data_IF_414150844402
#
_entry.id   IF_414150844402
#
_cell.length_a   1.000
_cell.length_b   1.000
_cell.length_c   1.000
_cell.angle_alpha   90.00
_cell.angle_beta   90.00
_cell.angle_gamma   90.00
#
_symmetry.space_group_name_H-M   'P 1'
#
loop_
_entity.id
_entity.type
_entity.pdbx_description
1 polymer ?
#
# COMPACT_ATOMS: atom_id res chain seq x y z
N UNK A 1 26.79 14.58 -34.37
CA UNK A 1 26.91 12.57 -34.33
C UNK A 1 25.83 13.05 -33.42
N UNK A 2 24.46 12.49 -33.41
CA UNK A 2 23.78 12.04 -31.96
C UNK A 2 23.94 10.39 -32.78
N UNK A 3 24.27 9.54 -31.19
CA UNK A 3 24.34 8.66 -31.44
C UNK A 3 22.25 7.71 -31.12
N UNK A 4 22.36 7.56 -32.51
CA UNK A 4 20.38 7.16 -32.79
C UNK A 4 20.76 5.45 -31.83
N UNK A 5 20.62 5.20 -31.17
CA UNK A 5 20.42 3.96 -30.39
C UNK A 5 18.82 3.36 -30.84
N UNK A 6 19.14 2.40 -32.00
CA UNK A 6 18.24 1.72 -32.37
C UNK A 6 17.80 0.32 -31.40
N UNK A 7 17.02 0.21 -30.61
CA UNK A 7 16.69 -0.52 -29.61
C UNK A 7 15.49 -1.58 -30.54
N UNK A 8 16.09 -2.67 -30.73
CA UNK A 8 15.21 -3.86 -31.33
C UNK A 8 14.46 -4.91 -30.25
N UNK A 9 13.31 -4.69 -29.90
CA UNK A 9 12.85 -5.22 -28.36
C UNK A 9 11.25 -5.46 -29.14
N UNK A 10 11.23 -7.22 -29.27
CA UNK A 10 10.07 -7.64 -30.40
C UNK A 10 8.96 -7.57 -29.23
N UNK A 11 7.73 -6.88 -28.90
CA UNK A 11 6.91 -7.01 -28.02
C UNK A 11 5.70 -7.45 -29.43
N UNK A 12 5.79 -9.22 -28.43
CA UNK A 12 4.79 -10.10 -29.25
C UNK A 12 3.61 -9.90 -29.34
N UNK A 13 2.95 -8.96 -29.81
CA UNK A 13 1.29 -8.64 -29.73
C UNK A 13 1.03 -9.17 -30.84
N UNK A 14 0.67 -10.26 -31.54
CA UNK A 14 -0.06 -10.63 -32.97
C UNK A 14 0.95 -10.42 -33.95
N UNK A 15 1.56 -11.60 -34.48
CA UNK A 15 2.12 -11.27 -35.81
C UNK A 15 2.37 -10.56 -36.81
N UNK A 16 2.86 -9.31 -36.12
CA UNK A 16 3.41 -8.10 -36.48
C UNK A 16 4.94 -8.02 -35.87
N UNK A 17 5.84 -7.84 -36.36
CA UNK A 17 7.24 -7.42 -36.00
C UNK A 17 7.16 -6.15 -36.30
N UNK A 18 6.97 -5.19 -34.71
CA UNK A 18 7.13 -4.10 -34.43
C UNK A 18 8.27 -3.60 -33.81
N UNK A 19 9.18 -2.82 -34.32
CA UNK A 19 9.95 -1.57 -33.72
C UNK A 19 9.69 -0.73 -33.04
N UNK A 20 10.15 -0.33 -32.18
CA UNK A 20 9.62 0.71 -31.06
C UNK A 20 11.08 1.78 -30.99
N UNK A 21 11.19 2.85 -31.27
CA UNK A 21 12.38 3.73 -30.87
C UNK A 21 11.96 5.31 -29.87
N UNK A 22 12.50 5.07 -28.70
CA UNK A 22 12.48 6.09 -28.02
C UNK A 22 13.64 7.30 -28.13
N UNK A 23 13.35 8.32 -28.10
CA UNK A 23 14.20 9.70 -28.40
C UNK A 23 14.03 10.93 -28.07
N UNK A 24 14.57 11.70 -28.20
CA UNK A 24 14.35 13.10 -27.75
C UNK A 24 14.99 13.90 -28.98
N UNK A 25 13.93 14.66 -29.39
CA UNK A 25 14.21 15.92 -30.19
C UNK A 25 15.25 17.11 -29.92
N UNK A 26 15.28 18.16 -30.56
CA UNK A 26 16.33 19.13 -30.32
C UNK A 26 15.57 20.45 -28.95
N UNK A 27 14.67 20.22 -28.56
CA UNK A 27 13.58 20.72 -27.61
C UNK A 27 13.86 20.18 -26.43
N UNK A 28 14.93 18.97 -26.23
CA UNK A 28 14.47 18.05 -24.52
C UNK A 28 13.19 17.37 -24.83
N UNK A 29 12.02 17.42 -25.78
CA UNK A 29 10.95 16.66 -25.95
C UNK A 29 11.03 15.00 -25.94
N UNK A 30 10.80 14.10 -25.54
CA UNK A 30 10.43 12.75 -25.30
C UNK A 30 9.54 11.92 -25.86
N UNK A 31 9.96 11.34 -27.08
CA UNK A 31 8.86 10.58 -28.03
C UNK A 31 8.99 9.16 -28.33
N UNK A 32 8.39 8.16 -28.48
CA UNK A 32 8.05 6.93 -28.95
C UNK A 32 7.26 6.82 -30.47
N UNK A 33 8.66 6.60 -31.32
CA UNK A 33 7.88 6.15 -32.49
C UNK A 33 7.92 4.59 -32.02
N UNK A 34 6.94 4.08 -32.95
CA UNK A 34 6.50 2.29 -33.28
C UNK A 34 6.33 2.46 -34.77
N UNK A 35 7.40 1.00 -35.48
CA UNK A 35 7.58 0.97 -36.55
C UNK A 35 6.72 -0.34 -36.79
N UNK A 36 5.98 -0.27 -37.71
CA UNK A 36 5.07 -1.90 -38.09
C UNK A 36 4.88 -2.17 -39.57
N UNK A 37 5.40 -3.27 -39.65
CA UNK A 37 5.68 -3.84 -41.38
C UNK A 37 4.37 -4.75 -41.45
N UNK A 38 3.77 -4.54 -42.93
CA UNK A 38 2.97 -5.46 -43.34
C UNK A 38 3.21 -6.80 -43.52
N UNK A 39 2.46 -7.81 -43.18
CA UNK A 39 3.08 -9.60 -43.39
C UNK A 39 2.45 -9.25 -44.85
N UNK A 40 2.87 -10.28 -45.93
CA UNK A 40 2.49 -10.55 -47.10
C UNK A 40 2.28 -9.81 -48.26
N UNK A 41 1.83 -10.10 -49.12
CA UNK A 41 1.74 -9.34 -50.54
C UNK A 41 2.51 -7.88 -50.75
N UNK A 42 2.01 -6.99 -49.72
CA UNK A 42 2.44 -5.78 -49.94
C UNK A 42 3.43 -5.38 -48.80
N UNK A 43 4.85 -6.22 -48.41
CA UNK A 43 5.95 -6.43 -47.63
C UNK A 43 6.51 -4.87 -47.27
N UNK A 44 6.23 -4.15 -48.19
CA UNK A 44 6.90 -2.85 -48.40
C UNK A 44 6.13 -1.58 -47.65
N UNK A 45 5.12 -1.56 -47.51
CA UNK A 45 3.91 -0.72 -46.72
C UNK A 45 4.41 -1.02 -44.80
N UNK A 46 5.01 0.32 -44.52
CA UNK A 46 5.89 0.49 -43.34
C UNK A 46 4.54 1.53 -42.65
N UNK A 47 3.71 1.07 -41.12
CA UNK A 47 3.16 2.36 -41.03
C UNK A 47 4.02 2.75 -39.44
N UNK A 48 4.40 3.98 -39.68
CA UNK A 48 5.01 4.60 -38.46
C UNK A 48 3.99 5.67 -37.39
N UNK A 49 3.85 4.80 -36.54
CA UNK A 49 3.00 6.04 -35.07
C UNK A 49 4.07 6.53 -34.09
N UNK A 50 3.88 7.98 -34.41
CA UNK A 50 4.43 8.07 -32.89
C UNK A 50 3.84 8.69 -32.06
N UNK A 51 3.96 9.02 -30.63
CA UNK A 51 3.63 9.12 -29.54
C UNK A 51 4.71 9.96 -28.93
N UNK A 52 4.00 11.07 -27.57
CA UNK A 52 4.82 11.68 -26.84
C UNK A 52 4.95 11.17 -25.62
N UNK A 53 6.40 11.18 -25.38
CA UNK A 53 6.73 10.47 -24.24
C UNK A 53 7.32 8.90 -24.09
N UNK A 54 7.52 8.57 -23.15
CA UNK A 54 8.00 6.94 -22.97
C UNK A 54 7.07 6.11 -22.65
N UNK A 55 7.84 5.08 -22.70
CA UNK A 55 6.51 3.85 -22.08
C UNK A 55 7.77 3.50 -20.72
N UNK A 56 8.82 3.74 -20.80
CA UNK A 56 10.39 3.33 -19.96
C UNK A 56 10.43 4.77 -18.48
N UNK A 57 10.80 4.36 -17.16
CA UNK A 57 10.99 5.27 -16.40
C UNK A 57 11.53 6.70 -16.25
N UNK A 58 13.01 5.61 -17.68
CA UNK A 58 13.98 7.32 -17.66
C UNK A 58 14.42 7.51 -19.47
N UNK A 59 14.97 8.01 -19.51
CA UNK A 59 15.77 8.54 -21.05
C UNK A 59 17.24 8.95 -20.48
N UNK A 60 18.25 8.59 -21.25
CA UNK A 60 18.40 7.25 -21.98
C UNK A 60 17.46 6.00 -21.37
N UNK A 61 17.05 4.86 -22.25
CA UNK A 61 16.18 4.07 -21.42
C UNK A 61 17.35 2.66 -20.94
N UNK A 62 18.34 2.71 -21.01
CA UNK A 62 19.05 1.88 -20.11
C UNK A 62 20.22 2.64 -19.37
N UNK A 63 20.07 2.11 -17.98
CA UNK A 63 20.45 2.88 -17.05
C UNK A 63 21.38 2.19 -15.78
N UNK A 64 22.85 2.40 -15.52
CA UNK A 64 23.86 1.57 -14.78
C UNK A 64 22.08 1.65 -13.47
N UNK A 65 22.54 0.12 -13.00
CA UNK A 65 21.43 -0.21 -11.41
C UNK A 65 22.07 -1.51 -11.15
N UNK A 66 21.39 -1.70 -10.18
CA UNK A 66 21.59 -3.28 -9.16
C UNK A 66 20.59 -4.47 -8.93
N UNK A 67 20.43 -5.54 -9.37
CA UNK A 67 19.46 -6.09 -9.36
C UNK A 67 19.68 -7.21 -7.87
N UNK A 68 18.72 -7.49 -7.12
CA UNK A 68 18.84 -8.63 -6.10
C UNK A 68 17.35 -9.69 -6.82
N UNK A 69 17.57 -10.72 -7.40
CA UNK A 69 16.98 -11.47 -7.73
C UNK A 69 16.04 -11.99 -6.95
N UNK A 70 16.58 -12.19 -5.84
CA UNK A 70 16.00 -13.41 -4.46
C UNK A 70 16.50 -13.15 -3.07
N UNK A 71 15.65 -12.87 -1.67
CA UNK A 71 16.31 -12.47 -0.64
C UNK A 71 18.02 -13.52 -0.37
N UNK A 72 17.97 -14.28 -0.70
CA UNK A 72 19.67 -15.38 -0.09
C UNK A 72 20.27 -14.89 -1.45
N UNK A 73 20.04 -13.99 -2.49
CA UNK A 73 20.78 -13.85 -3.60
C UNK A 73 21.83 -13.13 -3.61
N UNK A 74 22.87 -13.00 -4.37
CA UNK A 74 24.06 -11.85 -4.48
C UNK A 74 23.00 -10.95 -5.31
N UNK A 75 23.37 -9.49 -5.23
CA UNK A 75 23.55 -8.34 -5.59
C UNK A 75 24.07 -8.02 -6.70
N UNK A 76 23.83 -7.82 -8.11
CA UNK A 76 24.53 -8.09 -9.48
C UNK A 76 24.58 -6.64 -10.19
N UNK A 77 25.30 -6.08 -10.79
CA UNK A 77 25.15 -4.96 -11.44
C UNK A 77 24.79 -4.94 -12.41
N UNK A 78 23.94 -4.19 -13.48
CA UNK A 78 23.44 -4.39 -14.71
C UNK A 78 22.99 -3.11 -15.25
N UNK A 79 22.84 -3.17 -16.57
CA UNK A 79 22.21 -1.94 -16.93
C UNK A 79 20.42 -2.78 -16.84
N UNK A 80 20.17 -1.42 -16.53
CA UNK A 80 18.33 -1.58 -16.36
C UNK A 80 17.28 -0.64 -16.94
N UNK A 81 16.28 -1.05 -17.67
CA UNK A 81 14.75 -0.37 -18.05
C UNK A 81 13.87 -1.03 -16.85
N UNK A 82 12.91 0.23 -16.79
CA UNK A 82 12.05 -0.27 -16.28
C UNK A 82 10.87 0.17 -17.10
N UNK A 83 9.92 -0.68 -17.38
CA UNK A 83 8.83 -0.47 -18.59
C UNK A 83 7.27 -0.27 -17.99
N UNK A 84 7.14 1.28 -17.53
CA UNK A 84 6.38 1.74 -16.45
C UNK A 84 5.06 1.69 -17.17
N UNK A 85 3.97 0.43 -18.24
CA UNK A 85 3.53 0.23 -19.24
C UNK A 85 2.88 -0.83 -18.63
N UNK A 86 4.23 -2.04 -19.16
CA UNK A 86 4.29 -3.29 -18.53
C UNK A 86 4.65 -3.71 -17.32
N UNK A 87 5.50 -2.98 -16.62
CA UNK A 87 5.34 -3.29 -15.13
C UNK A 87 6.55 -4.43 -15.29
N UNK A 88 7.32 -4.16 -16.38
CA UNK A 88 8.63 -5.32 -16.67
C UNK A 88 9.69 -4.85 -16.64
N UNK A 89 10.84 -5.50 -15.65
CA UNK A 89 12.26 -4.92 -15.43
C UNK A 89 12.99 -5.38 -16.20
N UNK A 90 13.44 -4.56 -17.31
CA UNK A 90 14.60 -5.21 -18.32
C UNK A 90 16.25 -5.23 -17.80
N UNK A 91 17.09 -6.71 -18.16
CA UNK A 91 17.90 -6.58 -17.69
C UNK A 91 19.07 -6.90 -18.81
N UNK A 92 19.90 -6.48 -18.64
CA UNK A 92 20.98 -6.17 -19.41
C UNK A 92 22.89 -6.68 -18.77
N UNK A 93 23.56 -7.24 -19.62
CA UNK A 93 25.28 -7.18 -19.28
C UNK A 93 25.60 -5.47 -19.78
N UNK A 94 26.35 -4.75 -19.23
CA UNK A 94 26.98 -3.59 -19.96
C UNK A 94 27.59 -4.34 -20.82
N UNK A 95 27.40 -3.76 -22.24
CA UNK A 95 27.86 -3.86 -23.26
C UNK A 95 27.59 -4.88 -24.23
N UNK A 96 26.38 -5.76 -23.64
CA UNK A 96 25.52 -7.03 -24.15
C UNK A 96 24.66 -6.56 -25.05
N UNK A 97 24.16 -6.52 -25.95
CA UNK A 97 22.58 -6.75 -26.43
C UNK A 97 21.05 -7.56 -26.04
N UNK A 98 21.78 -8.64 -25.53
CA UNK A 98 20.92 -9.42 -25.27
C UNK A 98 20.08 -9.14 -23.68
N UNK A 99 18.65 -9.24 -24.01
CA UNK A 99 17.58 -8.07 -23.30
C UNK A 99 17.23 -9.39 -22.25
N UNK A 100 17.20 -9.32 -21.52
CA UNK A 100 16.25 -10.69 -20.30
C UNK A 100 15.10 -9.59 -19.97
N UNK A 101 14.31 -10.26 -19.53
CA UNK A 101 12.53 -9.75 -18.14
C UNK A 101 12.90 -10.49 -17.19
N UNK A 102 12.97 -9.89 -16.35
CA UNK A 102 13.76 -10.32 -14.72
C UNK A 102 12.50 -9.84 -13.51
N UNK A 103 12.15 -10.57 -12.94
CA UNK A 103 11.13 -10.42 -12.26
C UNK A 103 12.07 -10.43 -10.31
N UNK A 104 12.75 -9.14 -10.28
CA UNK A 104 13.83 -9.07 -8.93
C UNK A 104 13.12 -8.94 -7.61
N UNK A 105 13.90 -9.39 -6.47
CA UNK A 105 13.05 -9.03 -4.79
C UNK A 105 12.80 -7.25 -4.70
N UNK A 106 14.27 -6.88 -5.09
CA UNK A 106 14.86 -5.69 -5.22
C UNK A 106 15.61 -5.17 -6.55
N UNK A 107 15.29 -4.06 -6.90
CA UNK A 107 16.48 -3.23 -7.79
C UNK A 107 17.01 -1.54 -8.00
N UNK A 108 17.71 -1.22 -8.59
CA UNK A 108 18.28 0.44 -8.67
C UNK A 108 18.29 0.66 -9.54
N UNK A 109 17.67 1.88 -10.51
CA UNK A 109 18.03 2.60 -11.31
C UNK A 109 18.68 3.76 -10.98
N UNK A 110 19.63 4.15 -11.39
CA UNK A 110 20.40 5.38 -10.95
C UNK A 110 20.93 4.93 -9.27
N UNK A 111 20.30 6.33 -8.41
CA UNK A 111 20.59 6.03 -7.18
C UNK A 111 19.05 5.60 -6.58
N UNK A 112 17.43 5.14 -7.25
CA UNK A 112 16.53 4.93 -7.10
C UNK A 112 16.43 3.40 -6.69
N UNK A 113 16.04 3.10 -5.59
CA UNK A 113 15.63 1.89 -5.37
C UNK A 113 14.11 1.66 -5.43
N UNK A 114 13.93 0.47 -5.78
CA UNK A 114 12.90 -0.30 -6.02
C UNK A 114 12.72 -1.79 -5.49
N UNK A 115 11.38 -1.22 -4.72
CA UNK A 115 10.91 -2.97 -3.99
C UNK A 115 9.85 -3.64 -4.12
N UNK A 116 9.80 -5.03 -4.54
CA UNK A 116 9.01 -5.86 -4.74
C UNK A 116 7.94 -5.67 -3.11
N UNK A 117 6.42 -5.51 -3.46
CA UNK A 117 5.88 -5.58 -2.36
C UNK A 117 5.37 -6.49 -2.28
N UNK A 118 5.59 -7.30 -0.57
CA UNK A 118 5.29 -8.74 -0.07
C UNK A 118 3.87 -9.00 0.14
N UNK A 119 3.47 -10.64 -0.02
CA UNK A 119 2.29 -10.56 0.54
C UNK A 119 0.82 -10.47 -0.25
N UNK A 120 0.99 -10.47 -1.53
CA UNK A 120 -0.01 -10.56 -2.55
C UNK A 120 0.55 -11.72 -3.60
N UNK A 121 -0.51 -12.88 -3.56
CA UNK A 121 -0.84 -13.97 -4.13
C UNK A 121 -2.39 -13.60 -4.74
N UNK A 122 -2.35 -12.83 -5.36
CA UNK A 122 -3.40 -12.81 -6.23
C UNK A 122 -2.96 -13.58 -8.00
N UNK A 123 -3.43 -14.36 -8.87
CA UNK A 123 -2.57 -14.75 -9.93
C UNK A 123 -2.99 -14.09 -11.04
N UNK A 124 -3.75 -13.05 -10.73
CA UNK A 124 -4.69 -11.85 -12.05
C UNK A 124 -3.60 -10.40 -12.26
N UNK A 125 -2.58 -10.31 -12.50
CA UNK A 125 -2.46 -8.66 -13.68
C UNK A 125 -1.41 -7.71 -13.02
N UNK A 126 -0.19 -7.23 -12.85
CA UNK A 126 0.57 -6.36 -13.05
C UNK A 126 0.93 -5.58 -11.56
N UNK A 127 2.16 -5.83 -10.96
CA UNK A 127 2.16 -5.12 -9.79
C UNK A 127 3.45 -4.14 -9.80
N UNK A 128 2.93 -2.88 -9.30
CA UNK A 128 4.40 -2.05 -10.19
C UNK A 128 5.03 -2.30 -8.59
N UNK A 129 6.35 -1.94 -9.21
CA UNK A 129 7.39 -1.92 -7.75
C UNK A 129 7.49 -0.47 -7.64
N UNK A 130 7.09 -0.37 -6.06
CA UNK A 130 7.57 0.80 -5.44
C UNK A 130 8.92 1.51 -5.11
N UNK A 131 9.35 2.52 -5.55
CA UNK A 131 10.46 3.15 -5.16
C UNK A 131 10.65 3.76 -3.93
N UNK A 132 11.71 3.23 -3.34
CA UNK A 132 11.73 3.95 -1.63
C UNK A 132 11.98 5.18 -1.69
N UNK A 133 11.43 6.01 -1.00
CA UNK A 133 11.48 7.63 -0.86
C UNK A 133 12.30 7.82 0.80
N UNK A 134 11.62 6.78 1.43
CA UNK A 134 12.38 7.32 2.68
C UNK A 134 12.41 5.45 3.18
N UNK A 135 13.34 5.26 3.85
CA UNK A 135 13.94 4.19 4.38
C UNK A 135 14.17 3.65 6.06
N UNK A 136 13.31 4.48 6.57
CA UNK A 136 12.89 3.89 8.07
C UNK A 136 11.93 2.82 8.46
N UNK A 137 11.99 3.16 10.11
CA UNK A 137 10.71 2.09 10.73
C UNK A 137 9.29 2.12 9.82
N UNK A 138 8.83 3.31 9.69
CA UNK A 138 7.82 3.95 8.86
C UNK A 138 8.28 3.95 7.45
N UNK A 139 7.90 3.55 6.26
CA UNK A 139 8.37 3.71 4.86
C UNK A 139 7.58 4.72 4.32
N UNK A 140 7.86 5.54 3.26
CA UNK A 140 6.88 5.95 1.94
C UNK A 140 7.66 5.69 0.90
N UNK A 141 6.66 5.37 0.39
CA UNK A 141 7.00 4.66 -1.11
C UNK A 141 6.02 5.76 -2.25
N UNK A 142 6.58 5.28 -3.21
CA UNK A 142 6.00 5.75 -4.43
C UNK A 142 5.75 4.63 -5.68
N UNK A 143 4.47 4.40 -6.03
CA UNK A 143 4.52 3.79 -7.18
C UNK A 143 4.38 4.74 -8.54
N UNK A 144 4.67 4.13 -9.70
CA UNK A 144 4.29 4.96 -10.90
C UNK A 144 4.13 3.67 -11.80
N UNK A 145 3.08 4.10 -12.63
CA UNK A 145 2.67 3.81 -13.91
C UNK A 145 2.04 4.80 -15.03
N UNK A 146 2.59 3.91 -16.05
CA UNK A 146 2.16 4.78 -17.83
C UNK A 146 0.85 4.28 -18.53
N UNK A 147 0.32 5.12 -18.77
CA UNK A 147 -0.67 5.02 -19.56
C UNK A 147 -0.77 5.49 -20.95
N UNK A 148 -0.74 4.87 -22.08
CA UNK A 148 -1.04 5.58 -23.38
C UNK A 148 -2.20 5.75 -23.78
N UNK A 149 -2.55 7.05 -24.03
CA UNK A 149 -3.99 8.15 -23.90
C UNK A 149 -3.61 8.55 -25.37
N UNK A 150 -4.46 8.14 -26.44
CA UNK A 150 -4.93 9.01 -28.07
C UNK A 150 -5.20 10.23 -27.73
N UNK A 151 -4.74 11.19 -28.24
CA UNK A 151 -5.51 12.43 -28.39
C UNK A 151 -6.73 12.31 -29.36
N UNK A 152 -7.64 13.35 -28.03
CA UNK A 152 -9.05 13.32 -28.46
C UNK A 152 -9.67 14.41 -29.40
N UNK A 153 -8.31 15.31 -29.67
CA UNK A 153 -8.41 15.96 -30.47
C UNK A 153 -7.56 16.04 -31.62
N UNK A 154 -7.42 15.93 -32.94
CA UNK A 154 -6.72 15.71 -34.22
C UNK A 154 -6.39 17.80 -34.60
N UNK A 155 -5.23 17.92 -33.52
CA UNK A 155 -4.75 19.68 -33.58
C UNK A 155 -3.69 19.48 -34.29
N UNK A 156 -4.74 19.77 -35.82
CA UNK A 156 -3.63 19.76 -37.45
C UNK A 156 -2.97 20.81 -37.57
N UNK A 157 -2.37 21.42 -36.20
CA UNK A 157 -1.77 23.00 -36.48
C UNK A 157 -0.34 23.34 -35.75
N UNK A 158 0.39 21.36 -35.39
CA UNK A 158 1.72 21.58 -34.77
C UNK A 158 2.51 21.16 -36.30
N UNK A 159 3.54 21.75 -37.10
CA UNK A 159 3.92 21.46 -38.36
C UNK A 159 5.17 20.23 -38.08
N UNK A 160 5.60 19.99 -37.24
CA UNK A 160 6.81 19.43 -36.91
C UNK A 160 7.33 18.22 -36.56
N UNK A 161 6.15 17.57 -35.70
CA UNK A 161 5.84 16.04 -35.24
C UNK A 161 3.99 15.82 -35.10
N UNK A 162 3.93 15.09 -35.75
CA UNK A 162 2.28 14.27 -35.53
C UNK A 162 1.94 13.11 -34.57
N UNK A 163 1.93 13.45 -33.07
CA UNK A 163 1.16 12.49 -32.49
C UNK A 163 0.23 12.11 -32.12
N UNK A 164 -0.12 10.68 -32.55
CA UNK A 164 -1.32 10.23 -31.93
C UNK A 164 -1.65 10.24 -30.37
N UNK A 165 -0.99 10.21 -29.66
CA UNK A 165 -1.24 10.16 -28.21
C UNK A 165 0.13 10.52 -27.22
N UNK A 166 -0.06 10.34 -25.86
CA UNK A 166 0.99 10.74 -25.09
C UNK A 166 0.82 10.04 -24.02
N UNK A 167 2.08 9.58 -23.83
CA UNK A 167 1.92 8.55 -21.98
C UNK A 167 1.99 9.56 -21.04
N UNK A 168 0.95 9.30 -20.09
CA UNK A 168 0.78 10.12 -19.20
C UNK A 168 0.92 9.09 -17.82
N UNK A 169 1.60 9.83 -16.96
CA UNK A 169 1.82 9.33 -15.88
C UNK A 169 1.48 9.10 -14.71
N UNK A 170 0.78 8.28 -13.74
CA UNK A 170 0.14 7.90 -12.86
C UNK A 170 1.53 7.67 -11.27
N UNK A 171 0.99 8.80 -10.40
CA UNK A 171 1.97 8.17 -9.10
C UNK A 171 1.26 8.58 -7.92
N UNK A 172 1.30 7.13 -7.00
CA UNK A 172 0.41 7.17 -5.86
C UNK A 172 1.63 6.53 -4.86
N UNK A 173 1.23 7.40 -3.58
CA UNK A 173 1.87 7.19 -2.70
C UNK A 173 1.63 5.99 -1.34
N UNK A 174 2.33 5.45 -1.01
CA UNK A 174 2.17 4.47 0.13
C UNK A 174 2.94 4.85 1.55
N UNK A 175 2.31 4.12 2.60
CA UNK A 175 3.31 4.30 3.79
C UNK A 175 3.02 2.46 4.05
N UNK A 176 4.02 2.48 4.65
CA UNK A 176 4.31 0.92 5.20
C UNK A 176 4.91 0.57 6.55
N UNK A 177 4.63 0.47 7.60
CA UNK A 177 4.97 0.54 8.88
C UNK A 177 5.55 -0.86 8.98
N UNK A 178 6.83 -1.15 9.54
CA UNK A 178 7.90 -2.23 8.92
C UNK A 178 7.36 -2.79 8.44
N UNK A 179 7.15 -4.55 8.36
CA UNK A 179 6.99 -5.72 7.26
C UNK A 179 5.26 -5.99 7.32
N UNK A 180 4.66 -4.70 7.41
CA UNK A 180 3.21 -4.30 7.19
C UNK A 180 3.38 -4.30 5.86
N UNK A 181 1.85 -4.00 5.25
CA UNK A 181 1.63 -4.33 3.99
C UNK A 181 1.93 -3.13 3.42
N UNK A 182 2.11 -2.47 2.56
CA UNK A 182 2.06 -0.81 2.42
C UNK A 182 0.94 -0.53 1.75
N UNK A 183 -0.01 0.37 2.33
CA UNK A 183 -1.22 1.21 2.89
C UNK A 183 -1.44 2.74 1.57
N UNK A 184 -2.06 2.93 0.93
CA UNK A 184 -2.54 3.70 -0.32
C UNK A 184 -2.83 5.11 0.59
N UNK A 185 -1.94 6.37 0.16
CA UNK A 185 -2.03 8.11 0.90
C UNK A 185 -2.71 8.61 -0.01
N UNK A 186 -3.11 9.63 -0.08
CA UNK A 186 -3.64 10.65 -0.70
C UNK A 186 -3.08 11.93 0.23
N UNK A 187 -1.44 12.47 -0.68
CA UNK A 187 -1.17 14.11 -0.07
C UNK A 187 -1.82 14.91 -0.34
N UNK A 188 -2.94 15.10 -0.93
CA UNK A 188 -3.73 16.37 -0.58
C UNK A 188 -4.92 15.75 0.01
N UNK A 189 -4.59 15.11 1.08
CA UNK A 189 -5.71 14.90 1.82
C UNK A 189 -5.40 13.79 3.47
N UNK A 190 -4.67 14.94 4.28
CA UNK A 190 -4.19 14.46 5.65
C UNK A 190 -5.52 13.27 6.61
N UNK A 191 -6.56 13.61 6.30
CA UNK A 191 -7.45 11.91 6.72
C UNK A 191 -6.76 10.90 6.11
N UNK A 192 -6.46 10.79 4.85
CA UNK A 192 -5.89 9.25 4.15
C UNK A 192 -4.80 8.97 4.90
N UNK A 193 -4.06 10.41 5.53
CA UNK A 193 -2.77 9.65 6.10
C UNK A 193 -2.62 9.37 7.35
N UNK A 194 -3.74 10.42 8.15
CA UNK A 194 -4.02 9.83 9.54
C UNK A 194 -4.72 8.87 9.80
N UNK A 195 -5.19 8.10 8.55
CA UNK A 195 -5.97 6.76 8.48
C UNK A 195 -4.74 5.59 8.96
N UNK A 196 -3.61 5.91 8.02
CA UNK A 196 -2.51 4.89 8.28
C UNK A 196 -1.56 4.69 9.31
N UNK A 197 -1.91 6.27 9.81
CA UNK A 197 -1.25 6.31 11.51
C UNK A 197 -1.98 6.55 12.27
N UNK A 198 -2.69 6.14 12.51
CA UNK A 198 -3.79 5.61 13.95
C UNK A 198 -3.47 5.74 15.06
N UNK A 199 -2.34 5.06 15.09
CA UNK A 199 -1.77 4.70 16.64
C UNK A 199 -1.54 6.54 17.12
N UNK A 200 -0.75 7.11 16.61
CA UNK A 200 -0.91 8.32 17.26
C UNK A 200 -1.68 9.85 15.98
N UNK A 201 -2.81 9.12 15.46
CA UNK A 201 -3.39 10.59 14.83
C UNK A 201 -3.76 11.80 15.35
N UNK A 202 -3.78 12.02 16.93
CA UNK A 202 -4.13 12.37 17.49
C UNK A 202 -3.13 13.69 17.57
N UNK A 203 -1.70 12.94 17.63
CA UNK A 203 -0.94 13.89 17.89
C UNK A 203 -0.10 14.55 16.75
N UNK A 204 -0.61 13.74 15.15
CA UNK A 204 -0.42 13.95 14.36
C UNK A 204 -1.04 14.98 13.24
N UNK A 205 -2.42 15.21 14.15
CA UNK A 205 -3.49 16.24 13.65
C UNK A 205 -2.65 17.54 13.61
N UNK A 206 -2.11 17.95 14.80
CA UNK A 206 -1.55 18.93 14.53
C UNK A 206 -0.03 19.79 14.17
N UNK A 207 0.55 18.47 12.94
CA UNK A 207 1.40 18.89 12.01
C UNK A 207 0.80 18.94 10.85
N UNK A 208 -0.23 18.11 10.51
CA UNK A 208 -0.66 17.91 9.54
C UNK A 208 -1.42 19.13 9.24
N UNK A 209 -1.53 20.08 7.82
CA UNK A 209 -2.47 20.99 7.60
C UNK A 209 -3.58 20.78 6.32
N UNK A 210 -4.25 21.28 5.84
CA UNK A 210 -5.32 20.65 5.42
C UNK A 210 -4.76 21.33 3.83
N UNK A 211 -3.52 21.51 3.48
CA UNK A 211 -3.04 22.31 2.28
C UNK A 211 -2.20 20.32 1.93
N UNK A 212 -1.93 20.00 0.40
CA UNK A 212 -1.72 19.41 -0.26
C UNK A 212 -0.10 19.66 0.65
N UNK A 213 0.53 17.86 1.35
CA UNK A 213 1.76 17.51 1.32
C UNK A 213 2.37 17.97 0.16
N UNK A 214 3.90 17.92 0.43
CA UNK A 214 5.21 17.50 -0.34
C UNK A 214 5.72 15.87 -0.15
N UNK A 215 6.11 15.39 -1.35
CA UNK A 215 6.83 14.04 -0.43
C UNK A 215 8.14 14.46 0.56
N UNK A 216 8.59 15.33 0.86
CA UNK A 216 9.58 15.71 1.40
C UNK A 216 8.82 16.13 2.94
N UNK A 217 8.09 16.64 3.29
CA UNK A 217 7.29 17.54 4.15
C UNK A 217 6.40 15.65 5.15
N UNK A 218 6.24 14.63 4.34
CA UNK A 218 5.33 13.63 4.80
C UNK A 218 6.63 12.60 5.59
N UNK A 219 8.05 13.09 4.58
CA UNK A 219 9.00 12.38 5.17
C UNK A 219 9.59 12.73 6.71
N UNK A 220 9.35 13.98 7.52
CA UNK A 220 9.57 14.67 8.13
C UNK A 220 8.59 14.36 9.01
N UNK A 221 6.95 14.30 8.65
CA UNK A 221 6.24 13.30 9.85
C UNK A 221 6.10 12.09 10.27
N UNK A 222 6.69 11.38 8.81
CA UNK A 222 7.28 9.89 9.57
C UNK A 222 8.14 9.82 10.59
N UNK A 223 9.26 10.66 10.28
CA UNK A 223 10.14 10.78 11.63
C UNK A 223 9.49 11.26 13.03
N UNK A 224 8.80 12.08 12.98
CA UNK A 224 8.00 12.48 14.24
C UNK A 224 7.05 11.56 15.07
N UNK A 225 6.18 10.82 13.93
CA UNK A 225 6.29 9.46 13.99
C UNK A 225 6.44 8.13 14.39
N UNK A 226 7.46 7.99 13.87
CA UNK A 226 8.30 6.98 14.11
C UNK A 226 9.11 6.99 15.82
N UNK A 227 9.45 8.35 16.41
CA UNK A 227 10.01 8.84 17.34
C UNK A 227 8.67 8.43 18.28
N UNK A 228 6.97 8.94 18.49
CA UNK A 228 6.19 8.45 18.78
C UNK A 228 6.09 6.98 19.09
N UNK A 229 6.09 6.52 18.08
CA UNK A 229 5.95 4.88 18.27
C UNK A 229 7.02 4.00 18.91
N UNK A 230 8.33 4.57 18.79
CA UNK A 230 9.36 4.00 19.68
C UNK A 230 9.12 3.99 21.42
N UNK A 231 8.60 5.19 21.50
CA UNK A 231 8.28 4.93 23.55
C UNK A 231 6.97 4.06 23.78
N UNK A 232 5.88 3.77 22.52
CA UNK A 232 5.03 2.97 22.35
C UNK A 232 5.29 1.68 22.72
N UNK A 233 6.08 1.28 22.10
CA UNK A 233 6.20 0.06 21.72
C UNK A 233 7.08 -0.33 22.88
N UNK A 234 7.99 -0.09 23.70
CA UNK A 234 8.76 -0.68 24.79
C UNK A 234 7.26 -0.71 25.94
N UNK A 235 6.09 0.32 25.77
CA UNK A 235 5.16 -0.21 26.82
C UNK A 235 4.11 -1.68 26.45
N UNK A 236 4.26 -1.74 25.35
CA UNK A 236 3.18 -2.96 24.38
C UNK A 236 3.57 -4.19 24.30
N UNK A 237 2.61 -5.09 24.92
CA UNK A 237 3.09 -6.59 24.91
C UNK A 237 3.56 -6.73 23.23
N UNK A 238 4.28 -7.61 22.89
CA UNK A 238 5.59 -7.79 21.34
C UNK A 238 4.22 -8.35 20.11
N UNK A 239 3.13 -8.74 20.61
CA UNK A 239 2.32 -9.03 19.68
C UNK A 239 1.35 -7.53 19.32
N UNK A 240 0.97 -6.91 20.16
CA UNK A 240 0.15 -5.73 19.93
C UNK A 240 1.15 -4.49 19.50
N UNK A 241 3.05 -4.70 19.54
CA UNK A 241 3.87 -4.14 18.87
C UNK A 241 4.20 -4.21 17.66
N UNK A 242 3.07 -5.57 17.21
CA UNK A 242 3.83 -6.01 15.10
C UNK A 242 2.83 -5.03 14.55
N UNK A 243 3.03 -4.82 13.89
CA UNK A 243 2.68 -4.05 12.90
C UNK A 243 1.61 -4.34 12.23
N UNK A 244 1.74 -5.59 11.66
CA UNK A 244 1.42 -6.64 10.91
C UNK A 244 -0.39 -7.05 11.12
N UNK A 245 0.17 -7.77 12.40
CA UNK A 245 -1.17 -7.83 13.28
C UNK A 245 -2.12 -6.42 13.79
N UNK A 246 -1.44 -5.51 14.22
CA UNK A 246 -2.32 -4.29 14.77
C UNK A 246 -3.07 -3.56 13.38
N UNK A 247 -2.21 -3.60 11.84
CA UNK A 247 -2.92 -3.27 10.93
C UNK A 247 -3.65 -4.22 10.08
N UNK A 248 -4.00 -5.34 10.43
CA UNK A 248 -5.10 -6.11 10.59
C UNK A 248 -6.34 -6.42 11.08
N UNK A 249 -5.91 -5.81 12.36
CA UNK A 249 -6.95 -5.21 13.79
C UNK A 249 -7.97 -3.92 13.17
N UNK A 250 -7.20 -2.94 12.82
CA UNK A 250 -7.74 -1.53 12.54
C UNK A 250 -8.43 -1.91 11.61
N UNK A 251 -7.96 -2.73 10.34
CA UNK A 251 -8.62 -2.58 8.69
C UNK A 251 -9.72 -3.97 9.39
N UNK A 252 -10.13 -4.84 10.00
CA UNK A 252 -11.28 -5.62 10.02
C UNK A 252 -12.22 -5.55 11.36
N UNK A 253 -11.75 -4.71 12.49
CA UNK A 253 -12.47 -4.50 13.38
C UNK A 253 -13.10 -3.32 13.45
N UNK A 254 -14.20 -3.18 12.76
CA UNK A 254 -14.51 -1.80 12.25
C UNK A 254 -16.16 -1.76 13.49
N UNK A 255 -16.48 -0.60 13.51
CA UNK A 255 -17.43 -0.13 14.41
C UNK A 255 -18.42 -0.74 13.66
N UNK A 256 -19.51 -1.61 13.99
CA UNK A 256 -21.28 -1.74 13.69
C UNK A 256 -22.05 -0.84 13.23
N UNK A 257 -22.29 -0.45 11.78
CA UNK A 257 -22.98 0.64 11.62
C UNK A 257 -24.21 0.93 12.29
N UNK A 258 -24.74 -0.37 12.79
CA UNK A 258 -25.97 -0.18 13.36
C UNK A 258 -25.55 0.14 15.07
N UNK A 259 -24.80 -0.74 15.66
CA UNK A 259 -25.05 -0.27 17.01
C UNK A 259 -24.43 0.92 17.12
N UNK A 260 -23.63 2.06 16.23
CA UNK A 260 -23.31 3.29 16.57
C UNK A 260 -24.53 4.23 15.70
N UNK A 261 -25.04 3.80 15.22
CA UNK A 261 -26.85 4.55 14.63
C UNK A 261 -27.16 4.72 16.12
N UNK A 262 -27.27 3.49 17.14
CA UNK A 262 -28.43 3.31 18.02
C UNK A 262 -27.55 4.44 20.01
N UNK A 263 -26.38 4.99 19.08
CA UNK A 263 -25.68 5.37 20.35
C UNK A 263 -24.79 4.23 21.02
N UNK A 264 -24.84 2.71 20.54
CA UNK A 264 -23.94 1.99 21.66
C UNK A 264 -22.65 1.63 21.63
N UNK A 265 -22.13 1.56 22.24
CA UNK A 265 -21.14 1.41 22.68
C UNK A 265 -20.50 -0.11 23.87
N UNK A 266 -19.34 -0.55 23.86
CA UNK A 266 -19.10 -1.72 24.43
C UNK A 266 -17.64 -2.38 24.43
N UNK A 267 -17.32 -3.24 25.38
CA UNK A 267 -16.09 -4.10 25.15
C UNK A 267 -16.24 -5.61 25.11
N UNK A 268 -15.11 -5.94 24.21
CA UNK A 268 -15.18 -7.47 24.04
C UNK A 268 -13.87 -7.81 24.61
N UNK A 269 -14.26 -9.08 25.04
CA UNK A 269 -12.59 -9.84 25.50
C UNK A 269 -12.51 -11.04 24.64
N UNK A 270 -11.49 -11.34 23.69
CA UNK A 270 -11.65 -12.29 22.96
C UNK A 270 -10.47 -13.17 23.06
N UNK A 271 -10.62 -14.61 23.34
CA UNK A 271 -9.44 -15.32 23.71
C UNK A 271 -8.96 -15.83 22.36
N UNK A 272 -7.63 -16.51 22.44
CA UNK A 272 -7.15 -17.06 20.90
C UNK A 272 -5.90 -17.94 21.59
N UNK A 273 -5.28 -18.69 20.26
CA UNK A 273 -4.26 -19.43 20.73
C UNK A 273 -3.32 -18.83 19.13
N UNK A 274 -2.32 -19.08 18.93
CA UNK A 274 -1.31 -18.79 18.51
C UNK A 274 -0.42 -19.74 18.15
N UNK A 275 -0.22 -20.99 17.13
CA UNK A 275 0.35 -22.12 16.67
C UNK A 275 2.01 -21.88 16.53
N UNK A 276 2.49 -23.00 16.21
CA UNK A 276 3.87 -22.83 16.02
C UNK A 276 4.73 -22.29 14.55
N UNK A 277 3.17 -21.97 13.83
CA UNK A 277 3.03 -21.65 12.32
C UNK A 277 2.78 -20.16 12.58
N UNK A 278 2.17 -19.50 13.91
CA UNK A 278 2.16 -17.98 13.88
C UNK A 278 0.68 -18.13 13.57
N UNK A 279 -0.27 -19.45 13.41
CA UNK A 279 -1.52 -19.40 12.98
C UNK A 279 -2.73 -19.27 14.01
N UNK A 280 -3.34 -18.18 13.86
CA UNK A 280 -4.51 -17.66 14.94
C UNK A 280 -5.62 -18.96 14.87
N UNK A 281 -5.65 -19.82 16.05
CA UNK A 281 -6.54 -20.65 16.47
C UNK A 281 -7.86 -20.39 17.34
N UNK A 282 -8.36 -20.81 17.96
CA UNK A 282 -9.14 -21.54 18.92
C UNK A 282 -9.60 -19.95 19.37
N UNK A 283 -10.26 -19.19 18.76
CA UNK A 283 -11.15 -18.05 18.60
C UNK A 283 -12.01 -18.06 19.58
N UNK A 284 -12.39 -17.32 20.34
CA UNK A 284 -13.21 -17.35 21.49
C UNK A 284 -13.66 -16.20 22.45
N UNK A 285 -15.06 -15.57 21.92
CA UNK A 285 -15.60 -14.80 23.14
C UNK A 285 -16.05 -15.11 24.20
N UNK A 286 -14.99 -14.02 25.43
CA UNK A 286 -15.14 -14.32 26.62
C UNK A 286 -16.12 -13.50 27.44
N UNK A 287 -16.23 -12.31 26.59
CA UNK A 287 -17.13 -11.10 27.56
C UNK A 287 -19.05 -11.88 27.20
N UNK A 288 -19.68 -11.36 28.33
CA UNK A 288 -20.97 -11.75 27.61
C UNK A 288 -21.61 -11.48 26.16
N UNK A 289 -22.53 -11.79 26.11
CA UNK A 289 -23.18 -11.16 24.62
C UNK A 289 -23.72 -9.51 24.91
N UNK A 290 -23.49 -8.94 23.80
CA UNK A 290 -23.48 -7.91 23.35
C UNK A 290 -24.77 -7.32 22.77
N UNK A 291 -26.07 -7.99 23.69
CA UNK A 291 -27.33 -7.74 23.01
C UNK A 291 -27.75 -7.69 21.87
N UNK A 292 -26.87 -8.51 21.18
CA UNK A 292 -27.04 -8.54 19.58
C UNK A 292 -26.36 -7.61 18.60
N UNK A 293 -25.91 -6.56 19.05
CA UNK A 293 -25.33 -5.67 18.54
C UNK A 293 -24.23 -5.92 17.91
N UNK A 294 -23.43 -6.93 17.68
CA UNK A 294 -22.36 -7.99 16.85
C UNK A 294 -21.18 -7.54 16.91
N UNK A 295 -20.88 -6.50 17.87
CA UNK A 295 -19.24 -6.41 18.74
C UNK A 295 -18.17 -7.59 18.09
N UNK A 296 -18.64 -8.60 19.34
CA UNK A 296 -18.81 -10.13 19.01
C UNK A 296 -18.11 -10.49 17.67
N UNK A 297 -18.93 -10.35 17.01
CA UNK A 297 -18.77 -10.90 15.71
C UNK A 297 -17.86 -10.42 14.72
N UNK A 298 -17.47 -8.95 14.56
CA UNK A 298 -16.38 -8.24 13.90
C UNK A 298 -15.22 -8.50 14.66
N UNK A 299 -14.96 -8.78 16.02
CA UNK A 299 -14.14 -9.32 16.28
C UNK A 299 -13.53 -10.54 16.25
N UNK A 300 -14.27 -11.72 16.18
CA UNK A 300 -13.91 -12.72 15.85
C UNK A 300 -13.83 -13.08 14.90
N UNK A 301 -15.03 -12.53 13.35
CA UNK A 301 -14.28 -12.56 12.16
C UNK A 301 -13.23 -12.15 11.92
N UNK A 302 -12.39 -11.18 12.01
CA UNK A 302 -11.38 -10.48 12.50
C UNK A 302 -9.74 -11.40 12.78
N UNK A 303 -10.23 -12.02 14.02
CA UNK A 303 -8.83 -12.85 14.51
C UNK A 303 -8.96 -14.17 13.40
N UNK A 304 -10.58 -14.76 13.03
CA UNK A 304 -10.19 -16.23 12.55
C UNK A 304 -9.70 -15.63 11.11
N UNK A 305 -9.55 -14.80 10.62
CA UNK A 305 -8.99 -14.57 9.19
C UNK A 305 -8.01 -13.69 9.05
N UNK A 306 -7.08 -13.43 10.43
CA UNK A 306 -6.08 -13.59 10.74
C UNK A 306 -5.09 -14.29 9.83
N UNK A 307 -4.00 -13.43 8.67
CA UNK A 307 -3.09 -13.95 8.65
C UNK A 307 -1.72 -14.97 9.90
N UNK A 308 -1.42 -15.67 9.00
CA UNK A 308 -0.20 -16.24 10.08
C UNK A 308 0.45 -14.62 10.18
N UNK A 309 0.93 -14.93 11.98
CA UNK A 309 1.95 -13.49 12.65
C UNK A 309 3.11 -14.73 12.81
N UNK A 310 4.34 -13.91 13.13
CA UNK A 310 5.49 -14.32 13.26
C UNK A 310 5.24 -15.50 14.71
N UNK A 311 5.76 -16.94 14.16
CA UNK A 311 5.87 -18.04 15.25
C UNK A 311 6.28 -17.55 16.37
N UNK A 312 7.23 -17.09 16.59
CA UNK A 312 8.16 -16.89 18.46
C UNK A 312 6.86 -16.02 19.10
N UNK A 313 5.70 -15.40 18.39
CA UNK A 313 4.46 -15.12 19.09
C UNK A 313 3.73 -15.95 19.75
N UNK A 314 4.30 -17.22 19.76
CA UNK A 314 2.86 -18.75 20.12
C UNK A 314 2.71 -18.18 21.43
N UNK A 315 1.53 -18.57 21.71
CA UNK A 315 1.22 -18.28 23.10
C UNK A 315 -0.77 -18.65 22.85
N UNK A 316 -1.29 -17.98 24.29
CA UNK A 316 -2.37 -18.14 24.52
C UNK A 316 -2.87 -16.80 25.31
N UNK A 317 -3.84 -15.98 24.63
CA UNK A 317 -4.04 -14.60 24.00
C UNK A 317 -5.21 -13.84 24.85
N UNK A 318 -5.51 -12.51 25.25
CA UNK A 318 -6.64 -12.10 25.22
C UNK A 318 -6.40 -11.16 24.92
N UNK A 319 -7.56 -10.78 24.07
CA UNK A 319 -7.68 -9.27 23.08
C UNK A 319 -9.06 -8.40 23.70
N UNK A 320 -8.86 -7.62 24.80
CA UNK A 320 -9.31 -6.31 25.13
C UNK A 320 -9.83 -5.60 24.16
N UNK A 321 -10.88 -5.38 23.30
CA UNK A 321 -11.87 -4.66 22.54
C UNK A 321 -12.31 -3.59 22.72
N UNK A 322 -12.37 -2.45 23.05
CA UNK A 322 -13.17 -1.38 23.49
C UNK A 322 -13.89 -0.49 22.03
N UNK A 323 -14.84 -0.38 21.82
CA UNK A 323 -16.05 0.13 20.84
C UNK A 323 -16.12 1.53 21.99
N UNK A 324 -15.45 2.43 21.12
CA UNK A 324 -15.73 3.99 21.75
C UNK A 324 -16.68 4.71 21.09
N UNK A 325 -17.42 5.51 21.67
CA UNK A 325 -18.42 6.42 20.88
C UNK A 325 -18.02 7.90 21.39
N UNK A 326 -18.19 9.23 20.61
CA UNK A 326 -18.90 10.42 21.01
C UNK A 326 -19.94 10.91 20.11
N UNK A 327 -20.75 10.84 20.98
CA UNK A 327 -22.20 11.71 20.33
C UNK A 327 -21.78 12.85 20.97
N UNK A 328 -21.87 13.99 20.06
CA UNK A 328 -21.58 15.76 19.58
C UNK A 328 -22.58 16.04 20.26
N UNK A 329 -23.96 16.05 20.40
CA UNK A 329 -25.26 16.20 20.76
C UNK A 329 -24.98 15.93 21.80
N UNK A 330 -24.40 14.99 22.82
CA UNK A 330 -24.56 14.67 24.40
C UNK A 330 -24.15 15.22 25.01
N UNK A 331 -22.49 15.15 24.73
CA UNK A 331 -20.76 15.68 24.99
C UNK A 331 -19.88 15.23 24.10
N UNK A 332 -18.79 16.18 24.21
CA UNK A 332 -17.50 16.12 23.42
C UNK A 332 -16.71 15.00 24.19
N UNK A 333 -17.46 14.65 25.09
CA UNK A 333 -16.24 13.84 25.84
C UNK A 333 -16.66 12.05 25.57
N UNK A 334 -15.79 11.14 24.91
CA UNK A 334 -15.90 9.71 24.50
C UNK A 334 -16.17 9.10 25.81
N UNK A 335 -17.47 7.91 24.95
CA UNK A 335 -18.42 7.28 26.24
C UNK A 335 -16.94 5.56 26.14
N UNK A 336 -16.57 5.89 27.38
CA UNK A 336 -15.45 4.51 27.36
C UNK A 336 -16.00 3.46 28.17
N UNK A 337 -16.26 2.46 27.74
CA UNK A 337 -16.57 1.03 28.38
C UNK A 337 -16.28 0.92 29.79
N UNK A 338 -16.62 0.64 30.77
CA UNK A 338 -16.22 0.28 32.05
C UNK A 338 -16.69 -0.63 32.39
N UNK A 339 -17.08 -1.75 31.89
CA UNK A 339 -16.87 -3.53 32.26
C UNK A 339 -16.53 -4.31 31.65
N UNK A 340 -15.36 -4.77 32.65
CA UNK A 340 -14.28 -5.78 32.44
C UNK A 340 -14.56 -6.79 33.07
N UNK A 341 -13.57 -7.59 31.90
CA UNK A 341 -13.96 -9.32 32.43
C UNK A 341 -13.37 -9.34 33.84
N UNK A 342 -14.00 -10.67 34.89
CA UNK A 342 -13.54 -10.66 36.01
C UNK A 342 -11.72 -11.87 35.36
N UNK A 343 -10.85 -11.61 36.18
CA UNK A 343 -9.73 -12.10 35.95
C UNK A 343 -9.06 -13.56 36.10
N UNK A 344 -10.16 -14.55 36.34
CA UNK A 344 -10.71 -15.97 36.38
C UNK A 344 -10.61 -16.28 35.49
N UNK A 345 -11.61 -16.06 34.74
CA UNK A 345 -12.03 -15.69 32.86
C UNK A 345 -11.06 -15.06 31.82
N UNK A 346 -9.62 -15.23 32.57
CA UNK A 346 -8.61 -14.58 31.87
C UNK A 346 -7.34 -15.66 31.89
N UNK A 347 -7.69 -16.38 33.24
CA UNK A 347 -6.46 -16.98 33.99
C UNK A 347 -5.67 -17.80 32.96
N UNK A 348 -4.42 -17.81 32.79
CA UNK A 348 -3.36 -19.09 31.91
C UNK A 348 -3.44 -18.50 31.14
N UNK A 349 -3.60 -17.12 30.27
CA UNK A 349 -3.55 -16.63 28.97
C UNK A 349 -2.60 -14.70 29.21
N UNK A 350 -2.25 -14.57 28.38
CA UNK A 350 -1.61 -13.00 28.34
C UNK A 350 -2.62 -12.44 28.02
N UNK A 351 -2.68 -11.11 28.68
CA UNK A 351 -4.05 -10.17 28.44
C UNK A 351 -3.25 -9.15 28.14
N UNK A 352 -3.78 -9.38 26.44
CA UNK A 352 -3.10 -7.94 25.55
C UNK A 352 -3.52 -6.46 25.91
N UNK A 353 -2.92 -5.62 25.21
CA UNK A 353 -3.30 -3.99 25.31
C UNK A 353 -4.45 -3.83 24.80
N UNK A 354 -5.37 -3.07 25.39
CA UNK A 354 -6.58 -2.51 24.85
C UNK A 354 -6.97 -2.31 23.54
N UNK A 355 -7.07 -3.05 22.32
CA UNK A 355 -7.22 -2.15 21.33
C UNK A 355 -8.54 -1.52 21.43
N UNK A 356 -8.32 0.09 21.34
CA UNK A 356 -9.58 0.82 21.24
C UNK A 356 -9.97 1.05 19.51
N UNK A 357 -11.49 1.18 19.37
CA UNK A 357 -12.05 1.52 17.75
C UNK A 357 -13.14 2.48 18.45
N UNK A 358 -12.67 3.80 18.01
CA UNK A 358 -13.52 4.92 17.98
C UNK A 358 -14.35 5.36 17.08
N UNK A 359 -15.66 5.97 17.20
CA UNK A 359 -15.86 6.27 16.13
C UNK A 359 -17.14 7.51 16.77
N UNK A 360 -17.72 8.63 16.11
CA UNK A 360 -18.47 9.73 16.20
C UNK A 360 -19.57 9.70 15.75
N UNK A 361 -20.45 10.58 16.34
CA UNK A 361 -22.37 10.79 15.79
C UNK A 361 -22.60 12.20 16.11
N UNK A 362 -23.49 12.46 15.37
CA UNK A 362 -23.65 13.99 15.72
C UNK A 362 -25.89 13.92 15.61
N UNK A 363 -26.00 12.78 16.76
CA UNK A 363 -27.25 12.93 16.94
C UNK A 363 -28.05 13.60 18.16
N UNK A 364 -29.34 14.20 18.07
CA UNK A 364 -29.89 14.91 19.16
C UNK A 364 -31.09 13.54 19.48
N UNK A 365 -31.12 13.55 20.63
CA UNK A 365 -32.26 12.48 21.52
C UNK A 365 -31.54 10.77 21.43
N UNK A 366 -30.78 10.77 20.94
CA UNK A 366 -30.10 9.37 20.98
C UNK A 366 -29.07 9.35 22.16
N UNK A 367 -29.15 9.23 23.40
CA UNK A 367 -28.24 8.81 24.59
C UNK A 367 -27.40 7.42 24.45
N UNK A 368 -26.42 8.07 24.73
CA UNK A 368 -25.20 6.80 24.55
C UNK A 368 -25.13 5.88 25.91
N UNK A 369 -25.41 4.55 25.57
CA UNK A 369 -25.32 3.24 26.40
C UNK A 369 -23.81 2.50 26.17
N UNK A 370 -23.68 1.44 27.30
CA UNK A 370 -22.99 0.46 27.28
C UNK A 370 -23.38 -0.43 27.27
N UNK A 371 -22.97 -1.32 26.32
CA UNK A 371 -23.65 -2.66 26.51
C UNK A 371 -22.52 -3.83 26.94
N UNK A 372 -23.42 -4.56 28.09
CA UNK A 372 -22.65 -5.88 28.58
C UNK A 372 -23.24 -6.88 28.89
N UNK A 373 -23.67 -7.84 28.38
CA UNK A 373 -24.59 -8.95 28.57
C UNK A 373 -25.67 -8.78 27.96
N UNK A 374 -26.84 -9.56 28.49
CA UNK A 374 -27.99 -9.27 27.73
C UNK A 374 -28.97 -8.13 29.24
N UNK A 375 -29.48 -7.08 28.93
CA UNK A 375 -30.17 -6.21 29.57
C UNK A 375 -31.10 -6.98 30.43
N UNK A 376 -31.42 -6.78 31.67
CA UNK A 376 -32.35 -7.12 32.29
C UNK A 376 -33.22 -6.04 32.86
#
# INVERSE_FOLDING_TARGET
MKLSILLLIIICVTNVHGQFTVYQNDSGQLFTTFETYASGINASARTQTTYQGSPFLTYPIWQPGTVLLDKQGKQVDAELAYNLVTNEVLYRFPGDSAVQIITPETFTINSDRFIRPQGTISTNMFRPYLMVLSNGPTKLLKGMSRQLRANSRLDSYSKDIYTLGAYITKIDYYIQKGEAKPELINLAKSNSILAVLYEQSDKLKTQLTDKSLTPEALIDVLAYYDQLMEGDRTMKSPLMANPTFTQVLHQKITYPAFAQNQGIYGRVYAGFDIDKQGQITNVTILSPDNAGFRFDLVVRNALEKMPPVNPELQGKYVLPVAFILTNTKESNEPHIPVNQLPSDRMSGKTVLDEFAVKTSISKPGIASREVWGYYK
#
